data_IF_032755660856
#
_entry.id   IF_032755660856
#
_cell.length_a   1.000
_cell.length_b   1.000
_cell.length_c   1.000
_cell.angle_alpha   90.00
_cell.angle_beta   90.00
_cell.angle_gamma   90.00
#
_symmetry.space_group_name_H-M   'P 1'
#
loop_
_entity.id
_entity.type
_entity.pdbx_description
1 polymer ?
#
# COMPACT_ATOMS: atom_id res chain seq x y z
N UNK A 1 -7.86 -12.02 53.80
CA UNK A 1 -7.89 -13.00 54.15
C UNK A 1 -7.07 -14.00 53.26
N UNK A 2 -6.40 -14.72 54.25
CA UNK A 2 -5.52 -16.05 52.71
C UNK A 2 -6.50 -16.92 52.23
N UNK A 3 -7.28 -16.99 51.48
CA UNK A 3 -8.44 -17.81 50.72
C UNK A 3 -9.28 -17.25 50.38
N UNK A 4 -10.12 -16.09 50.74
CA UNK A 4 -11.04 -15.36 50.21
C UNK A 4 -11.02 -14.60 48.48
N UNK A 5 -9.85 -14.63 48.14
CA UNK A 5 -9.40 -14.99 46.34
C UNK A 5 -9.59 -16.09 45.61
N UNK A 6 -9.08 -16.70 46.45
CA UNK A 6 -9.26 -18.71 45.52
C UNK A 6 -10.33 -18.52 45.41
N UNK A 7 -11.27 -18.65 46.39
CA UNK A 7 -12.92 -18.67 46.31
C UNK A 7 -13.47 -18.24 45.56
N UNK A 8 -13.17 -17.08 45.10
CA UNK A 8 -13.65 -15.97 44.41
C UNK A 8 -13.67 -16.14 43.32
N UNK A 9 -12.04 -16.58 43.15
CA UNK A 9 -11.49 -17.31 41.45
C UNK A 9 -12.32 -18.58 40.91
N UNK A 10 -12.39 -19.33 41.90
CA UNK A 10 -13.05 -20.85 41.48
C UNK A 10 -14.19 -20.14 41.18
N UNK A 11 -14.86 -19.60 42.24
CA UNK A 11 -16.83 -19.66 41.32
C UNK A 11 -16.69 -18.21 40.45
N UNK A 12 -15.69 -18.01 39.97
CA UNK A 12 -15.55 -17.06 38.47
C UNK A 12 -15.69 -18.05 37.60
N UNK A 13 -14.24 -19.16 37.73
CA UNK A 13 -14.23 -20.34 37.12
C UNK A 13 -15.64 -21.28 37.18
N UNK A 14 -16.07 -21.35 37.51
CA UNK A 14 -17.54 -22.40 38.11
C UNK A 14 -18.49 -21.44 36.52
N UNK A 15 -18.64 -20.38 36.74
CA UNK A 15 -20.11 -19.46 36.35
C UNK A 15 -19.49 -19.64 35.07
N UNK A 16 -18.12 -19.50 34.38
CA UNK A 16 -18.06 -18.86 33.31
C UNK A 16 -18.00 -20.49 32.73
N UNK A 17 -17.54 -21.67 33.36
CA UNK A 17 -18.05 -23.16 32.65
C UNK A 17 -19.27 -23.79 32.60
N UNK A 18 -20.49 -23.23 34.08
CA UNK A 18 -21.52 -23.55 33.64
C UNK A 18 -22.20 -23.06 32.49
N UNK A 19 -21.84 -21.16 32.27
CA UNK A 19 -22.13 -20.11 31.35
C UNK A 19 -21.87 -20.69 29.67
N UNK A 20 -20.76 -21.51 29.81
CA UNK A 20 -20.57 -21.81 28.06
C UNK A 20 -20.83 -22.91 27.88
N UNK A 21 -22.04 -23.52 28.80
CA UNK A 21 -23.13 -24.91 27.95
C UNK A 21 -24.55 -23.48 27.49
N UNK A 22 -24.38 -22.49 28.01
CA UNK A 22 -25.75 -21.69 28.01
C UNK A 22 -25.82 -21.17 26.73
N UNK A 23 -24.27 -20.37 26.50
CA UNK A 23 -23.79 -19.39 25.88
C UNK A 23 -23.04 -19.53 24.93
N UNK A 24 -23.16 -19.17 23.62
CA UNK A 24 -21.97 -19.41 22.46
C UNK A 24 -21.15 -17.99 22.72
N UNK A 25 -21.25 -17.01 23.08
CA UNK A 25 -20.86 -15.65 23.40
C UNK A 25 -19.45 -16.19 24.11
N UNK A 26 -19.74 -16.73 24.88
CA UNK A 26 -18.83 -17.26 25.75
C UNK A 26 -17.75 -17.89 25.54
N UNK A 27 -17.79 -18.78 24.23
CA UNK A 27 -16.86 -19.76 23.65
C UNK A 27 -15.82 -18.40 23.04
N UNK A 28 -14.85 -18.13 23.12
CA UNK A 28 -14.05 -17.73 21.99
C UNK A 28 -13.68 -19.14 21.19
N UNK A 29 -13.53 -19.74 20.71
CA UNK A 29 -12.61 -20.77 19.70
C UNK A 29 -13.78 -20.77 18.60
N UNK A 30 -13.24 -20.28 17.48
CA UNK A 30 -13.31 -20.53 16.13
C UNK A 30 -13.11 -21.93 15.51
N UNK A 31 -14.08 -22.24 14.80
CA UNK A 31 -13.78 -23.49 14.36
C UNK A 31 -13.10 -23.30 12.82
N UNK A 32 -12.17 -23.03 12.47
CA UNK A 32 -11.86 -22.77 11.28
C UNK A 32 -11.49 -24.28 10.94
N UNK A 33 -11.88 -24.49 9.70
CA UNK A 33 -12.04 -23.76 8.63
C UNK A 33 -13.72 -23.24 8.39
N UNK A 34 -14.19 -24.00 9.11
CA UNK A 34 -15.54 -24.05 9.23
C UNK A 34 -16.72 -22.26 9.58
N UNK A 35 -15.73 -21.94 10.02
CA UNK A 35 -15.70 -20.58 10.65
C UNK A 35 -14.75 -19.79 10.11
N UNK A 36 -15.25 -18.79 10.09
CA UNK A 36 -13.74 -17.54 9.11
C UNK A 36 -14.39 -16.13 10.20
N UNK A 37 -13.47 -15.62 11.32
CA UNK A 37 -13.29 -14.29 11.28
C UNK A 37 -12.98 -13.58 10.61
N UNK A 38 -14.35 -12.30 10.22
CA UNK A 38 -13.48 -11.53 9.58
C UNK A 38 -12.44 -10.63 9.75
N UNK A 39 -11.31 -10.36 9.18
CA UNK A 39 -9.76 -9.62 9.06
C UNK A 39 -10.34 -8.25 9.66
N UNK A 40 -9.36 -7.46 10.48
CA UNK A 40 -9.44 -6.15 11.27
C UNK A 40 -9.22 -5.40 9.53
N UNK A 41 -9.21 -4.49 9.78
CA UNK A 41 -8.64 -3.31 8.68
C UNK A 41 -6.77 -3.05 8.85
N UNK A 42 -6.56 -3.03 10.26
CA UNK A 42 -5.13 -3.19 10.79
C UNK A 42 -4.48 -4.44 10.26
N UNK A 43 -5.03 -5.49 9.58
CA UNK A 43 -4.43 -7.00 9.47
C UNK A 43 -3.07 -6.88 8.71
N UNK A 44 -1.85 -7.22 8.90
CA UNK A 44 -0.68 -7.56 7.70
C UNK A 44 -0.56 -8.70 7.06
N UNK A 45 -0.77 -9.13 6.31
CA UNK A 45 -0.51 -10.05 5.77
C UNK A 45 0.39 -10.31 4.72
N UNK A 46 0.49 -10.50 3.12
CA UNK A 46 0.98 -10.45 2.30
C UNK A 46 0.99 -9.05 1.84
N UNK A 47 2.21 -8.72 0.98
CA UNK A 47 2.57 -7.51 0.25
C UNK A 47 1.61 -7.28 -1.20
N UNK A 48 0.99 -6.61 -1.96
CA UNK A 48 0.34 -6.51 -3.52
C UNK A 48 0.56 -5.00 -3.83
N UNK A 49 0.50 -4.83 -5.16
CA UNK A 49 0.68 -3.47 -5.99
C UNK A 49 -0.58 -2.78 -6.08
N UNK A 50 -0.74 -1.64 -5.76
CA UNK A 50 -2.12 -0.98 -6.17
C UNK A 50 -1.68 -0.64 -7.45
N UNK A 51 -2.80 -0.88 -8.30
CA UNK A 51 -3.46 -0.16 -9.82
C UNK A 51 -4.23 0.73 -9.90
N UNK A 52 -4.53 1.75 -10.54
CA UNK A 52 -5.80 2.69 -10.77
C UNK A 52 -6.54 2.42 -12.10
N UNK A 53 -7.49 2.23 -12.83
CA UNK A 53 -8.02 1.88 -13.91
C UNK A 53 -8.17 0.73 -14.31
N UNK A 54 -8.96 0.54 -15.58
CA UNK A 54 -8.93 -0.71 -15.80
C UNK A 54 -7.92 -1.10 -16.09
N UNK A 55 -6.68 -1.18 -16.68
CA UNK A 55 -5.91 -1.61 -17.19
C UNK A 55 -4.23 -1.76 -16.12
N UNK A 56 -4.31 -3.09 -15.13
CA UNK A 56 -3.44 -2.97 -14.30
C UNK A 56 -1.72 -2.84 -14.62
N UNK A 57 -1.40 -2.53 -16.47
CA UNK A 57 0.08 -2.46 -16.27
C UNK A 57 0.13 -0.82 -16.74
N UNK A 58 -0.88 -0.28 -16.96
CA UNK A 58 -0.91 1.07 -17.49
C UNK A 58 -1.17 1.99 -16.24
N UNK A 59 -2.06 1.05 -15.20
CA UNK A 59 -2.10 1.96 -14.11
C UNK A 59 -1.63 1.72 -12.51
N UNK A 60 -0.49 1.02 -12.78
CA UNK A 60 0.80 0.64 -11.62
C UNK A 60 1.14 1.67 -11.45
N UNK A 61 1.13 1.97 -9.81
CA UNK A 61 1.16 3.28 -9.15
C UNK A 61 2.59 3.04 -8.67
N UNK A 62 3.25 1.58 -9.05
CA UNK A 62 5.39 1.45 -9.08
C UNK A 62 6.01 2.18 -9.90
N UNK A 63 6.48 3.07 -9.78
CA UNK A 63 7.66 3.98 -10.63
C UNK A 63 9.21 2.73 -10.38
N UNK A 64 8.95 1.76 -9.79
CA UNK A 64 10.48 1.05 -10.14
C UNK A 64 11.88 1.87 -9.23
N UNK A 65 11.29 2.28 -8.31
CA UNK A 65 12.73 3.65 -7.52
C UNK A 65 13.70 2.54 -6.66
N UNK A 66 13.34 1.27 -6.46
CA UNK A 66 13.81 -0.08 -5.62
C UNK A 66 14.28 0.51 -4.08
N UNK A 67 13.41 1.24 -3.61
CA UNK A 67 13.68 1.92 -2.25
C UNK A 67 13.06 0.72 -1.62
N UNK A 68 11.69 -0.17 -1.36
CA UNK A 68 11.27 -1.10 -0.74
C UNK A 68 12.47 -2.68 -1.11
N UNK A 69 12.56 -2.52 -2.20
CA UNK A 69 13.69 -3.45 -2.21
C UNK A 69 15.11 -3.55 -1.23
N UNK A 70 15.75 -2.31 -0.87
CA UNK A 70 16.85 -1.90 -0.74
C UNK A 70 16.20 -2.19 0.77
N UNK A 71 15.46 -1.53 1.60
CA UNK A 71 14.75 -1.81 2.78
C UNK A 71 14.22 -3.02 3.32
N UNK A 72 13.61 -4.03 2.68
CA UNK A 72 13.25 -5.37 2.92
C UNK A 72 14.47 -5.63 3.68
N UNK A 73 14.21 -6.59 4.87
CA UNK A 73 15.04 -6.99 5.79
C UNK A 73 15.16 -8.17 5.26
N UNK A 74 14.20 -9.21 4.95
CA UNK A 74 14.62 -10.66 4.56
C UNK A 74 15.96 -10.45 2.87
N UNK A 75 15.47 -8.93 2.30
CA UNK A 75 15.54 -9.07 0.77
C UNK A 75 14.33 -10.14 -0.15
N UNK A 76 12.98 -10.21 0.39
CA UNK A 76 12.73 -10.95 -0.84
C UNK A 76 11.26 -10.44 -1.80
N UNK A 77 12.23 -9.06 -2.39
CA UNK A 77 11.77 -8.09 -2.83
C UNK A 77 12.80 -8.01 -4.31
N UNK A 78 12.54 -8.16 -5.46
CA UNK A 78 13.48 -7.85 -6.62
C UNK A 78 12.89 -7.20 -7.77
N UNK A 79 13.20 -6.24 -8.37
CA UNK A 79 13.15 -4.98 -9.00
C UNK A 79 13.77 -4.72 -10.27
N UNK A 80 13.10 -5.46 -11.77
CA UNK A 80 14.10 -4.20 -12.43
C UNK A 80 13.28 -3.57 -13.12
N UNK A 81 14.28 -2.63 -13.71
CA UNK A 81 13.47 -1.43 -13.85
C UNK A 81 13.33 -1.11 -15.70
N UNK A 82 12.38 -0.56 -16.26
CA UNK A 82 11.98 -0.79 -18.08
C UNK A 82 13.15 0.33 -18.47
N UNK A 83 13.18 -0.07 -19.38
CA UNK A 83 13.84 1.02 -20.66
C UNK A 83 12.90 2.38 -20.60
N UNK A 84 12.13 2.19 -20.88
CA UNK A 84 10.78 3.25 -21.32
C UNK A 84 10.68 3.63 -19.87
N UNK A 85 10.14 5.31 -20.32
CA UNK A 85 9.24 5.55 -18.80
C UNK A 85 8.25 5.82 -18.97
N UNK A 86 7.04 5.66 -18.42
CA UNK A 86 5.76 6.08 -18.29
C UNK A 86 5.51 7.54 -17.36
N UNK A 87 4.30 8.26 -17.44
CA UNK A 87 3.86 9.51 -16.43
C UNK A 87 3.16 8.75 -14.90
N UNK A 88 3.49 8.95 -13.58
CA UNK A 88 3.38 9.02 -12.72
C UNK A 88 2.53 9.71 -12.80
N UNK A 89 1.49 9.61 -11.08
CA UNK A 89 0.73 10.05 -11.03
C UNK A 89 0.33 11.98 -10.76
N UNK A 90 1.95 12.64 -10.83
CA UNK A 90 2.17 14.01 -10.83
C UNK A 90 2.28 14.20 -12.49
N UNK A 91 1.88 13.51 -13.24
CA UNK A 91 2.53 13.45 -15.19
C UNK A 91 4.47 13.36 -15.36
N UNK A 92 4.89 13.43 -13.85
CA UNK A 92 6.41 13.05 -14.48
C UNK A 92 6.95 11.96 -15.02
N UNK A 93 7.84 12.08 -15.98
CA UNK A 93 8.07 10.57 -17.15
C UNK A 93 9.09 9.64 -15.68
N UNK A 94 8.81 8.52 -15.11
CA UNK A 94 9.40 7.94 -14.12
C UNK A 94 9.81 6.35 -14.58
N UNK A 95 10.36 5.53 -14.75
CA UNK A 95 10.61 4.28 -15.07
C UNK A 95 9.62 3.70 -14.15
N UNK A 96 9.42 2.50 -14.87
CA UNK A 96 8.25 1.06 -14.31
C UNK A 96 8.92 0.17 -13.99
N UNK A 97 8.26 -0.79 -13.67
CA UNK A 97 9.18 -2.39 -13.09
C UNK A 97 8.80 -3.16 -14.39
N UNK A 98 9.44 -3.17 -15.01
CA UNK A 98 9.60 -4.38 -16.15
C UNK A 98 9.77 -5.81 -15.29
N UNK A 99 10.07 -5.86 -14.50
CA UNK A 99 9.94 -7.07 -13.25
C UNK A 99 9.78 -6.81 -11.72
N UNK A 100 9.25 -7.88 -11.03
CA UNK A 100 9.06 -6.94 -9.69
C UNK A 100 8.25 -8.34 -9.70
N UNK A 101 9.45 -8.98 -8.55
CA UNK A 101 8.90 -10.39 -7.73
C UNK A 101 9.00 -10.40 -5.97
N UNK A 102 7.66 -10.60 -5.55
CA UNK A 102 8.27 -11.14 -4.08
C UNK A 102 8.53 -12.45 -3.77
N UNK A 103 9.30 -13.10 -2.81
CA UNK A 103 9.27 -14.42 -2.31
C UNK A 103 8.28 -14.25 -1.20
N UNK A 104 7.30 -14.62 -1.46
CA UNK A 104 6.54 -14.45 -0.19
C UNK A 104 7.11 -15.82 1.15
N UNK A 105 7.84 -16.94 0.39
CA UNK A 105 7.67 -17.63 1.74
C UNK A 105 8.70 -17.55 2.40
N UNK A 106 9.52 -16.20 2.35
CA UNK A 106 10.74 -15.60 3.39
C UNK A 106 10.15 -14.51 3.31
N UNK A 107 8.85 -13.80 3.07
CA UNK A 107 8.44 -12.18 3.78
C UNK A 107 7.93 -12.23 4.89
N UNK A 108 8.56 -11.56 5.73
CA UNK A 108 7.90 -11.62 7.35
C UNK A 108 6.91 -10.89 7.60
N UNK A 109 6.09 -10.26 6.41
CA UNK A 109 4.82 -9.20 6.82
C UNK A 109 5.20 -8.15 7.62
N UNK A 110 6.11 -7.30 7.66
CA UNK A 110 6.99 -6.34 8.61
C UNK A 110 6.28 -4.94 8.12
N UNK A 111 5.96 -4.78 6.63
CA UNK A 111 5.23 -3.49 6.28
C UNK A 111 6.60 -2.57 6.14
N UNK A 112 7.51 -2.44 6.62
CA UNK A 112 8.80 -1.85 5.95
C UNK A 112 8.33 -1.26 4.24
N UNK A 113 7.90 -2.02 3.82
CA UNK A 113 8.09 -1.56 2.17
C UNK A 113 6.99 -0.81 2.09
N UNK A 114 5.78 -1.16 2.73
CA UNK A 114 4.89 0.32 2.60
C UNK A 114 5.01 1.30 2.88
N UNK A 115 5.45 1.26 4.10
CA UNK A 115 6.03 2.75 5.11
C UNK A 115 6.79 3.67 4.09
N UNK A 116 8.08 2.85 3.44
CA UNK A 116 9.06 3.62 2.90
C UNK A 116 8.73 3.86 1.41
N UNK A 117 7.14 3.22 0.85
CA UNK A 117 7.32 3.40 -0.56
C UNK A 117 6.52 5.44 -0.91
N UNK A 118 7.27 6.06 -1.31
CA UNK A 118 6.59 7.23 -1.53
C UNK A 118 5.32 7.49 -2.54
N UNK A 119 5.32 6.33 -3.27
CA UNK A 119 4.32 6.60 -4.54
C UNK A 119 3.09 5.67 -3.71
N UNK A 120 2.72 5.17 -2.45
CA UNK A 120 1.55 4.46 -1.95
C UNK A 120 1.17 3.37 -3.10
N UNK A 121 2.25 2.67 -3.93
CA UNK A 121 2.17 1.46 -4.89
C UNK A 121 2.09 0.22 -4.00
N UNK A 122 2.52 0.26 -3.02
CA UNK A 122 2.52 -1.28 -2.55
C UNK A 122 2.14 -1.16 -1.24
N UNK A 123 1.12 -2.25 -0.74
CA UNK A 123 0.14 -2.34 0.54
C UNK A 123 -0.21 -3.42 0.72
N UNK A 124 -0.31 -4.10 2.19
CA UNK A 124 -0.39 -5.05 2.31
C UNK A 124 -2.21 -5.92 2.30
N UNK A 125 -2.60 -7.31 2.10
CA UNK A 125 -3.76 -7.35 2.44
C UNK A 125 -3.76 -8.01 3.15
N UNK A 126 -5.26 -8.95 3.49
CA UNK A 126 -5.55 -9.53 4.50
C UNK A 126 -6.20 -10.83 4.17
N UNK A 127 -5.28 -11.56 3.03
CA UNK A 127 -5.45 -12.73 2.51
C UNK A 127 -4.52 -13.86 3.11
N UNK A 128 -4.35 -14.26 3.72
CA UNK A 128 -3.14 -15.19 4.25
C UNK A 128 -3.21 -16.88 4.05
N UNK A 129 -4.14 -17.28 3.10
CA UNK A 129 -3.94 -18.83 2.71
C UNK A 129 -3.29 -18.78 1.55
N UNK A 130 -2.02 -18.88 1.69
CA UNK A 130 -1.26 -19.48 0.67
C UNK A 130 -0.79 -20.42 0.57
N UNK A 131 -1.06 -21.67 0.94
CA UNK A 131 -0.27 -22.51 1.30
C UNK A 131 -0.02 -23.45 -0.29
N UNK A 132 0.35 -23.91 -0.32
CA UNK A 132 1.05 -24.54 -2.02
C UNK A 132 2.55 -25.19 -1.20
N UNK A 133 1.90 -26.85 -2.40
CA UNK A 133 3.07 -27.50 -2.25
C UNK A 133 4.66 -27.08 -3.23
N UNK A 134 4.13 -25.88 -4.13
CA UNK A 134 5.83 -26.05 -4.77
C UNK A 134 5.79 -24.11 -4.49
N UNK A 135 7.47 -24.09 -3.69
CA UNK A 135 7.41 -22.64 -3.25
C UNK A 135 7.52 -21.39 -4.73
N UNK A 136 8.31 -22.02 -5.59
CA UNK A 136 8.34 -20.96 -6.73
C UNK A 136 7.36 -21.33 -7.65
N UNK A 137 6.38 -22.05 -7.66
CA UNK A 137 5.43 -21.87 -8.33
C UNK A 137 3.66 -21.17 -7.73
N UNK A 138 3.98 -20.88 -6.53
CA UNK A 138 3.16 -20.62 -5.70
C UNK A 138 3.46 -19.50 -4.54
N UNK A 139 4.33 -19.49 -4.45
CA UNK A 139 5.13 -17.91 -3.51
C UNK A 139 6.03 -17.24 -3.31
N UNK A 140 6.68 -17.69 -5.03
CA UNK A 140 7.39 -16.65 -5.82
C UNK A 140 5.97 -15.95 -6.43
N UNK A 141 5.71 -14.95 -6.31
CA UNK A 141 4.73 -13.96 -7.16
C UNK A 141 5.29 -12.85 -7.71
N UNK A 142 4.85 -12.89 -8.80
CA UNK A 142 5.16 -12.25 -10.06
C UNK A 142 4.19 -10.24 -10.28
N UNK A 143 4.74 -9.53 -10.28
CA UNK A 143 3.89 -8.32 -10.77
C UNK A 143 2.73 -8.61 -11.03
N UNK A 144 2.26 -9.38 -11.97
CA UNK A 144 1.27 -9.71 -12.51
C UNK A 144 -0.14 -10.15 -11.43
N UNK A 145 0.63 -11.38 -10.65
CA UNK A 145 -0.21 -11.89 -9.25
C UNK A 145 -0.15 -11.20 -7.92
N UNK A 146 0.80 -10.50 -8.00
CA UNK A 146 0.65 -8.82 -7.16
C UNK A 146 -0.04 -7.58 -7.30
N UNK A 147 -0.54 -7.40 -8.52
CA UNK A 147 -1.49 -6.32 -9.04
C UNK A 147 -3.06 -6.38 -8.66
N UNK A 148 -3.08 -5.76 -7.69
CA UNK A 148 -4.39 -5.27 -7.15
C UNK A 148 -5.24 -4.18 -7.56
N UNK A 149 -6.23 -4.01 -7.98
CA UNK A 149 -7.36 -2.67 -7.97
C UNK A 149 -7.32 -2.00 -7.08
N UNK A 150 -7.10 -0.42 -7.15
CA UNK A 150 -7.46 0.21 -6.15
C UNK A 150 -9.11 0.08 -5.38
N UNK A 151 -9.96 -0.32 -6.12
CA UNK A 151 -11.26 -0.55 -5.04
C UNK A 151 -10.91 -1.87 -4.71
N UNK A 152 -10.26 -2.60 -4.75
CA UNK A 152 -9.66 -3.86 -3.58
C UNK A 152 -8.85 -3.13 -2.28
N UNK A 153 -7.83 -2.27 -2.67
CA UNK A 153 -7.65 -1.66 -1.18
C UNK A 153 -8.85 -0.87 -0.56
N UNK A 154 -9.73 -0.31 -1.21
CA UNK A 154 -10.84 0.53 -0.44
C UNK A 154 -11.56 -0.60 0.05
N UNK A 155 -11.94 -2.00 0.04
CA UNK A 155 -12.66 -2.82 0.78
C UNK A 155 -11.85 -3.19 1.69
N UNK A 156 -10.76 -3.62 1.90
CA UNK A 156 -9.90 -4.36 2.85
C UNK A 156 -9.59 -3.05 3.85
N UNK A 157 -9.35 -2.07 3.15
CA UNK A 157 -9.10 -0.91 4.17
C UNK A 157 -9.69 0.32 3.86
N UNK A 158 -10.59 0.53 4.04
CA UNK A 158 -11.10 1.86 4.04
C UNK A 158 -10.67 3.01 4.29
N UNK A 159 -10.34 3.58 5.63
CA UNK A 159 -10.38 4.61 6.10
C UNK A 159 -8.49 4.95 6.00
N UNK A 160 -7.35 3.88 5.14
CA UNK A 160 -6.23 4.00 5.15
C UNK A 160 -6.52 4.37 3.68
N UNK A 161 -7.22 3.55 2.36
CA UNK A 161 -7.13 4.10 1.40
C UNK A 161 -7.71 5.44 1.20
N UNK A 162 -8.94 6.02 1.59
CA UNK A 162 -9.65 7.11 1.91
C UNK A 162 -8.16 8.21 2.22
N UNK A 163 -7.37 8.36 3.11
CA UNK A 163 -6.40 9.14 3.65
C UNK A 163 -5.39 9.02 2.38
N UNK A 164 -5.00 7.95 1.68
CA UNK A 164 -3.85 7.95 0.74
C UNK A 164 -4.38 8.74 -0.64
N UNK A 165 -5.62 8.32 -1.04
CA UNK A 165 -6.25 8.99 -2.39
C UNK A 165 -6.58 10.53 -2.14
N UNK A 166 -6.74 11.14 -0.63
CA UNK A 166 -6.78 12.50 -0.76
C UNK A 166 -5.28 13.09 -0.63
N UNK A 167 -4.18 12.23 -0.24
CA UNK A 167 -2.77 12.84 -0.09
C UNK A 167 -2.78 12.89 -1.42
N UNK A 168 -2.93 11.71 -2.28
CA UNK A 168 -2.11 11.65 -3.79
C UNK A 168 -2.89 12.84 -4.85
N UNK A 169 -4.16 13.25 -4.59
CA UNK A 169 -5.27 14.03 -5.18
C UNK A 169 -4.58 15.68 -4.93
N UNK A 170 -4.00 15.82 -3.28
CA UNK A 170 -3.09 17.00 -2.89
C UNK A 170 -1.76 17.66 -3.73
N UNK A 171 -1.22 15.90 -4.12
CA UNK A 171 0.30 16.40 -4.30
C UNK A 171 -0.27 16.28 -5.79
N UNK A 172 -0.84 15.95 -6.48
CA UNK A 172 -1.18 16.11 -7.43
C UNK A 172 -2.11 17.88 -8.13
N UNK A 173 -2.79 18.46 -7.38
CA UNK A 173 -3.18 19.89 -7.16
C UNK A 173 -2.17 20.46 -7.16
N UNK A 174 -0.71 19.95 -6.49
CA UNK A 174 0.48 20.84 -5.93
C UNK A 174 1.32 21.22 -7.22
N UNK A 175 1.36 19.49 -7.83
CA UNK A 175 2.26 19.50 -8.75
C UNK A 175 1.65 20.82 -10.15
N UNK A 176 0.36 20.70 -10.62
CA UNK A 176 -0.58 20.92 -11.59
C UNK A 176 -0.27 22.87 -11.47
N UNK A 177 -0.39 23.23 -10.28
CA UNK A 177 -0.21 24.62 -9.35
C UNK A 177 1.34 25.39 -9.96
N UNK A 178 2.31 24.40 -9.46
CA UNK A 178 3.62 24.57 -9.95
C UNK A 178 3.96 24.91 -11.65
N UNK A 179 3.42 23.52 -12.01
CA UNK A 179 3.48 23.85 -13.71
C UNK A 179 2.85 24.92 -14.38
N UNK A 180 1.90 25.26 -13.88
CA UNK A 180 0.78 26.36 -14.14
C UNK A 180 1.88 27.78 -13.95
N UNK A 181 2.47 27.87 -12.64
CA UNK A 181 3.24 29.09 -12.26
C UNK A 181 4.47 28.93 -13.23
N UNK A 182 4.93 27.59 -13.56
CA UNK A 182 6.70 28.02 -14.18
C UNK A 182 6.17 28.12 -15.81
N UNK A 183 4.67 27.92 -16.46
CA UNK A 183 4.63 28.18 -17.69
C UNK A 183 4.25 29.82 -17.55
N UNK A 184 3.30 30.54 -16.84
CA UNK A 184 3.65 31.98 -16.42
C UNK A 184 4.86 32.35 -16.75
N UNK A 185 5.50 32.16 -15.64
CA UNK A 185 7.24 33.11 -15.44
C UNK A 185 8.02 32.43 -16.64
N UNK A 186 7.69 31.78 -17.16
CA UNK A 186 8.41 31.43 -18.87
C UNK A 186 8.02 32.13 -19.82
N UNK A 187 6.46 32.67 -19.89
CA UNK A 187 6.11 33.63 -20.40
C UNK A 187 6.38 34.79 -20.37
N UNK A 188 6.44 35.00 -19.10
CA UNK A 188 6.85 36.86 -18.72
C UNK A 188 8.57 36.57 -18.91
N UNK A 189 9.29 35.70 -19.04
CA UNK A 189 10.55 35.93 -19.24
C UNK A 189 10.41 35.70 -20.74
N UNK A 190 9.65 35.60 -21.56
CA UNK A 190 9.68 35.51 -23.14
C UNK A 190 9.10 36.92 -23.77
N UNK A 191 8.85 37.86 -22.72
CA UNK A 191 8.28 39.36 -22.79
C UNK A 191 8.91 40.04 -23.18
N UNK A 192 10.39 40.00 -23.45
CA UNK A 192 11.28 40.79 -23.21
C UNK A 192 10.74 42.39 -23.87
N UNK A 193 10.54 43.83 -23.17
CA UNK A 193 10.11 44.73 -23.76
C UNK A 193 11.24 45.11 -24.78
N UNK A 194 11.13 45.33 -25.97
CA UNK A 194 12.17 45.84 -27.29
C UNK A 194 12.42 46.79 -26.52
N UNK A 195 13.81 47.30 -26.36
CA UNK A 195 14.77 48.29 -25.90
C UNK A 195 14.04 49.56 -26.43
N UNK A 196 13.84 50.26 -25.86
CA UNK A 196 13.34 52.12 -26.44
C UNK A 196 14.72 52.47 -27.57
N UNK A 197 14.17 52.76 -27.94
CA UNK A 197 15.44 53.23 -29.15
C UNK A 197 15.93 54.48 -28.23
N UNK A 198 17.24 54.93 -28.93
CA UNK A 198 18.03 56.44 -28.16
C UNK A 198 17.26 57.40 -28.73
N UNK A 199 17.38 58.07 -28.40
CA UNK A 199 16.05 59.92 -28.24
C UNK A 199 17.43 60.55 -29.09
N UNK A 200 17.26 60.75 -30.31
CA UNK A 200 18.03 61.49 -31.44
C UNK A 200 18.19 62.46 -30.54
N UNK A 201 19.15 63.24 -30.33
CA UNK A 201 19.59 64.52 -29.69
C UNK A 201 19.90 65.44 -31.05
N UNK A 202 19.24 66.02 -31.12
CA UNK A 202 19.74 67.76 -32.14
C UNK A 202 20.60 68.41 -31.58
#
# INVERSE_FOLDING_TARGET
MLGEGILKGMAETAKNFAGSFISAERLTTVQYPEERIAPIEATRDFPFLVYDGADWEAGLRCVACQICEKECPPKCIYIEKSADKKPDYVGKPQFYPAKFDIDISVCMSCQICVEVCPFEAIKMDTEFELSTPDRFGGLLLDRKQLAKPNEHYHKIHPTEAAQVDARLAEGKAKADTRQTNAAIAAAVKGAEIPARPPAGGD
#
